data_IF_589945075024
#
_entry.id   IF_589945075024
#
_cell.length_a   1.000
_cell.length_b   1.000
_cell.length_c   1.000
_cell.angle_alpha   90.00
_cell.angle_beta   90.00
_cell.angle_gamma   90.00
#
_symmetry.space_group_name_H-M   'P 1'
#
loop_
_entity.id
_entity.type
_entity.pdbx_description
1 polymer ?
#
# COMPACT_ATOMS: atom_id res chain seq x y z
N UNK A 1 10.75 20.96 -15.28
CA UNK A 1 11.25 21.82 -14.00
C UNK A 1 10.98 23.20 -14.02
N UNK A 2 10.90 24.18 -14.87
CA UNK A 2 11.10 25.71 -14.17
C UNK A 2 11.70 26.21 -13.69
N UNK A 3 13.32 25.79 -13.90
CA UNK A 3 14.34 26.37 -12.69
C UNK A 3 14.32 25.87 -11.24
N UNK A 4 13.34 25.17 -11.08
CA UNK A 4 13.15 23.97 -9.59
C UNK A 4 14.10 22.66 -9.61
N UNK A 5 15.06 22.31 -8.92
CA UNK A 5 16.01 21.71 -8.70
C UNK A 5 15.33 20.29 -8.94
N UNK A 6 13.92 19.93 -8.10
CA UNK A 6 13.29 18.88 -8.02
C UNK A 6 11.78 19.11 -8.19
N UNK A 7 10.92 18.03 -8.00
CA UNK A 7 9.55 18.24 -8.28
C UNK A 7 9.06 18.58 -6.46
N UNK A 8 9.62 18.18 -5.33
CA UNK A 8 9.26 18.28 -4.11
C UNK A 8 9.78 20.39 -4.07
N UNK A 9 10.67 21.11 -4.74
CA UNK A 9 10.46 22.40 -4.73
C UNK A 9 9.45 23.16 -5.42
N UNK A 10 8.37 22.69 -5.70
CA UNK A 10 7.01 23.08 -6.36
C UNK A 10 6.25 23.82 -5.61
N UNK A 11 6.05 22.72 -3.99
CA UNK A 11 5.65 22.73 -2.82
C UNK A 11 6.26 23.73 -2.17
N UNK A 12 5.44 24.26 -1.19
CA UNK A 12 5.90 25.06 0.53
C UNK A 12 5.49 23.70 1.02
N UNK A 13 5.59 23.42 2.09
CA UNK A 13 5.74 22.78 3.19
C UNK A 13 5.56 23.39 4.59
N UNK A 14 4.56 22.65 5.30
CA UNK A 14 4.52 23.30 6.76
C UNK A 14 4.53 22.29 7.79
N UNK A 15 4.25 22.26 9.23
CA UNK A 15 4.22 21.47 10.38
C UNK A 15 3.05 21.31 10.40
N UNK A 16 2.27 20.02 10.77
CA UNK A 16 0.47 20.41 11.26
C UNK A 16 0.89 19.46 12.48
N UNK A 17 -0.14 19.16 13.45
CA UNK A 17 -0.57 18.46 14.73
C UNK A 17 -1.95 17.57 13.83
N UNK A 18 -1.53 16.41 14.17
CA UNK A 18 -2.83 15.25 14.09
C UNK A 18 -3.26 14.65 15.36
N UNK A 19 -4.57 14.87 15.58
CA UNK A 19 -5.23 14.43 17.08
C UNK A 19 -6.25 13.40 16.84
N UNK A 20 -6.59 12.79 17.47
CA UNK A 20 -7.44 11.38 17.31
C UNK A 20 -7.78 11.25 18.93
N UNK A 21 -9.20 11.82 18.82
CA UNK A 21 -9.85 11.74 20.25
C UNK A 21 -10.96 10.44 20.39
N UNK A 22 -11.17 9.38 21.57
CA UNK A 22 -12.20 8.55 21.83
C UNK A 22 -13.52 9.67 21.81
N UNK A 23 -14.51 8.88 22.18
CA UNK A 23 -15.50 9.40 22.28
C UNK A 23 -16.01 10.13 23.67
N UNK A 24 -15.27 9.74 24.47
CA UNK A 24 -14.93 10.12 25.56
C UNK A 24 -14.24 11.65 25.91
N UNK A 25 -13.40 12.49 25.28
CA UNK A 25 -12.68 13.13 24.78
C UNK A 25 -11.13 13.15 25.17
N UNK A 26 -10.82 11.83 24.85
CA UNK A 26 -9.30 11.18 25.99
C UNK A 26 -8.72 11.30 24.25
N UNK A 27 -7.41 12.00 24.47
CA UNK A 27 -6.15 11.44 23.35
C UNK A 27 -5.86 10.41 22.79
N UNK A 28 -6.30 9.33 21.67
CA UNK A 28 -5.74 8.17 21.76
C UNK A 28 -4.48 8.34 20.67
N UNK A 29 -4.18 9.40 19.55
CA UNK A 29 -3.17 9.40 19.24
C UNK A 29 -2.92 10.79 18.93
N UNK A 30 -1.73 11.07 18.82
CA UNK A 30 -0.99 12.44 18.70
C UNK A 30 0.45 12.44 17.60
N UNK A 31 0.30 13.12 16.90
CA UNK A 31 1.22 13.29 15.92
C UNK A 31 1.82 15.30 15.68
N UNK A 32 2.55 15.59 16.24
CA UNK A 32 2.93 17.36 16.85
C UNK A 32 3.53 17.62 15.09
N UNK A 33 4.17 16.71 14.07
CA UNK A 33 5.59 16.71 13.11
C UNK A 33 5.02 16.01 12.00
N UNK A 34 3.60 16.77 11.50
CA UNK A 34 3.57 16.23 10.18
C UNK A 34 3.55 17.13 9.39
N UNK A 35 4.91 16.80 8.68
CA UNK A 35 5.03 18.12 7.39
C UNK A 35 4.66 17.39 6.02
N UNK A 36 3.65 18.40 5.65
CA UNK A 36 2.79 18.43 3.95
C UNK A 36 3.04 19.70 3.96
N UNK A 37 2.41 19.61 2.24
CA UNK A 37 2.25 20.84 1.90
C UNK A 37 1.11 21.73 1.90
N UNK A 38 1.22 22.91 2.48
CA UNK A 38 0.80 24.09 2.74
C UNK A 38 -0.91 23.74 2.04
N UNK A 39 -1.05 23.31 1.21
CA UNK A 39 -2.45 23.41 0.20
C UNK A 39 -3.74 22.04 0.89
N UNK A 40 -2.28 21.36 1.36
CA UNK A 40 -3.03 19.96 1.90
C UNK A 40 -4.32 20.00 3.07
N UNK A 41 -5.54 19.61 2.71
CA UNK A 41 -6.72 20.18 3.79
C UNK A 41 -6.14 19.07 5.45
N UNK A 42 -6.97 19.84 6.37
CA UNK A 42 -6.52 19.11 7.55
C UNK A 42 -6.83 17.50 7.58
N UNK A 43 -7.98 17.26 6.90
CA UNK A 43 -8.53 15.91 6.99
C UNK A 43 -7.46 14.77 5.94
N UNK A 44 -6.13 15.36 5.18
CA UNK A 44 -5.30 14.37 4.39
C UNK A 44 -4.00 14.55 5.09
N UNK A 45 -4.21 15.68 5.82
CA UNK A 45 -3.04 15.46 7.39
C UNK A 45 -3.19 14.14 7.84
N UNK A 46 -4.48 14.17 8.33
CA UNK A 46 -5.07 13.58 9.41
C UNK A 46 -5.25 11.78 8.97
N UNK A 47 -5.57 11.65 7.79
CA UNK A 47 -5.26 10.26 7.25
C UNK A 47 -3.83 9.74 7.18
N UNK A 48 -3.14 10.96 6.47
CA UNK A 48 -1.98 10.69 5.85
C UNK A 48 -0.90 10.11 7.49
N UNK A 49 -1.22 10.84 8.75
CA UNK A 49 -0.56 10.27 9.76
C UNK A 49 -0.86 9.19 10.49
N UNK A 50 -2.54 8.75 10.37
CA UNK A 50 -2.73 8.00 11.36
C UNK A 50 -2.83 6.68 10.37
N UNK A 51 -2.70 6.79 9.20
CA UNK A 51 -2.95 5.33 8.00
C UNK A 51 -1.84 5.13 7.34
N UNK A 52 -0.78 5.95 7.32
CA UNK A 52 -0.29 5.64 5.61
C UNK A 52 1.42 6.10 6.71
N UNK A 53 1.75 7.01 7.12
CA UNK A 53 3.15 6.90 7.59
C UNK A 53 3.93 5.74 8.39
N UNK A 54 4.57 5.17 8.03
CA UNK A 54 5.25 3.80 8.64
C UNK A 54 5.74 4.29 9.62
N UNK A 55 5.46 3.70 10.79
CA UNK A 55 5.61 3.77 12.31
C UNK A 55 6.72 3.74 12.59
N UNK A 56 7.30 2.87 12.41
CA UNK A 56 8.60 1.92 12.89
C UNK A 56 9.51 1.42 11.86
N UNK A 57 11.17 1.06 12.25
CA UNK A 57 11.54 0.82 11.46
C UNK A 57 12.53 1.66 10.19
N UNK A 58 12.38 3.34 10.56
CA UNK A 58 12.76 3.89 9.46
C UNK A 58 14.01 4.36 10.02
N UNK A 59 14.82 4.35 9.19
CA UNK A 59 15.82 5.20 9.67
C UNK A 59 16.05 6.36 9.88
N UNK A 60 16.65 7.39 10.63
CA UNK A 60 16.86 8.55 11.03
C UNK A 60 17.87 9.42 10.82
N UNK A 61 18.08 10.38 9.71
CA UNK A 61 19.21 11.52 9.96
C UNK A 61 20.05 11.56 11.24
N UNK A 62 20.38 11.12 12.28
CA UNK A 62 20.26 11.09 13.28
C UNK A 62 21.08 9.88 13.81
N UNK A 63 20.56 8.71 13.34
CA UNK A 63 21.38 7.05 13.08
C UNK A 63 20.22 6.50 14.30
N UNK A 64 18.97 7.42 14.59
CA UNK A 64 18.43 6.65 15.32
C UNK A 64 17.36 5.74 14.25
N UNK A 65 16.41 4.57 15.08
CA UNK A 65 15.74 3.85 13.87
C UNK A 65 14.06 4.97 14.83
N UNK A 66 12.68 5.14 14.11
CA UNK A 66 11.71 5.55 14.19
C UNK A 66 10.72 5.80 12.86
N UNK A 67 9.73 6.75 12.56
CA UNK A 67 8.71 6.66 12.15
C UNK A 67 9.26 7.56 11.06
N UNK A 68 8.19 7.69 10.19
CA UNK A 68 8.50 8.78 8.72
C UNK A 68 7.24 9.79 9.64
N UNK A 69 7.73 10.92 9.04
CA UNK A 69 7.05 12.42 9.78
C UNK A 69 6.77 13.24 8.73
N UNK A 70 7.45 13.24 7.54
CA UNK A 70 7.05 13.71 6.10
C UNK A 70 6.03 12.86 5.14
N UNK A 71 5.44 13.83 4.49
CA UNK A 71 4.56 12.88 2.80
C UNK A 71 5.99 12.80 1.99
N UNK A 72 6.84 13.52 1.96
CA UNK A 72 8.13 14.06 0.98
C UNK A 72 8.46 12.44 1.44
N UNK A 73 8.90 11.73 2.21
CA UNK A 73 9.50 10.05 2.83
C UNK A 73 8.46 9.23 2.12
N UNK A 74 7.07 9.10 2.24
CA UNK A 74 6.26 8.66 1.51
C UNK A 74 6.39 9.06 0.34
N UNK A 75 6.29 9.89 -0.40
CA UNK A 75 6.10 9.88 -2.01
C UNK A 75 7.65 9.19 -2.43
N UNK A 76 8.66 10.10 -2.01
CA UNK A 76 9.81 9.48 -2.28
C UNK A 76 9.87 7.78 -1.71
N UNK A 77 9.40 7.27 -1.31
CA UNK A 77 9.49 5.89 -1.38
C UNK A 77 8.96 5.10 -2.34
N UNK A 78 7.88 5.68 -3.18
CA UNK A 78 6.95 5.22 -3.91
C UNK A 78 7.21 5.38 -4.86
N UNK A 79 7.64 6.53 -5.48
CA UNK A 79 7.72 6.91 -6.91
C UNK A 79 9.29 6.43 -6.86
N UNK A 80 10.72 6.36 -5.80
CA UNK A 80 11.52 5.67 -6.56
C UNK A 80 11.84 3.98 -6.48
N UNK A 81 10.97 3.89 -5.70
CA UNK A 81 10.21 2.02 -6.16
C UNK A 81 9.70 2.08 -7.30
N UNK A 82 9.09 2.28 -7.89
CA UNK A 82 8.28 2.17 -9.12
C UNK A 82 9.54 2.76 -10.08
N UNK A 83 10.50 3.50 -10.00
CA UNK A 83 11.39 4.13 -10.81
C UNK A 83 12.11 2.92 -11.54
N UNK A 84 12.59 2.32 -9.60
CA UNK A 84 13.41 1.60 -9.71
C UNK A 84 13.27 0.29 -10.84
N UNK A 85 12.08 -0.30 -10.07
CA UNK A 85 11.20 -1.05 -11.17
C UNK A 85 11.75 -1.15 -12.64
N UNK A 86 11.07 0.41 -13.04
CA UNK A 86 10.82 0.36 -14.68
C UNK A 86 12.24 0.42 -15.15
N UNK A 87 13.58 0.67 -14.44
CA UNK A 87 14.82 0.71 -14.51
C UNK A 87 15.13 -0.79 -14.71
N UNK A 88 14.76 -1.60 -13.55
CA UNK A 88 15.46 -2.83 -13.75
C UNK A 88 14.83 -3.79 -14.79
N UNK A 89 13.62 -3.58 -15.31
CA UNK A 89 12.46 -4.26 -15.89
C UNK A 89 12.88 -3.33 -17.74
N UNK A 90 13.35 -2.37 -17.54
CA UNK A 90 13.18 -1.40 -19.19
C UNK A 90 12.48 -0.93 -19.73
N UNK A 91 11.71 -0.51 -18.81
CA UNK A 91 10.80 0.34 -18.98
C UNK A 91 11.24 1.89 -19.72
N UNK A 92 12.10 2.31 -19.61
CA UNK A 92 12.71 3.56 -19.76
C UNK A 92 13.39 3.37 -20.65
N UNK A 93 13.85 4.34 -21.94
CA UNK A 93 14.79 4.28 -22.84
C UNK A 93 15.92 4.84 -22.62
N UNK A 94 15.88 5.39 -21.69
CA UNK A 94 17.56 6.04 -20.36
C UNK A 94 17.53 6.48 -18.94
N UNK A 95 18.48 6.72 -18.77
CA UNK A 95 18.33 7.31 -16.98
C UNK A 95 17.12 8.92 -16.83
N UNK A 96 17.08 9.40 -18.35
CA UNK A 96 16.69 11.15 -18.09
C UNK A 96 15.01 10.49 -18.30
N UNK A 97 14.85 9.62 -18.98
CA UNK A 97 13.25 9.14 -18.85
C UNK A 97 12.92 8.42 -17.51
N UNK A 98 13.56 8.12 -16.93
CA UNK A 98 13.25 7.32 -15.60
C UNK A 98 13.59 8.36 -14.49
N UNK A 99 14.27 9.67 -14.46
CA UNK A 99 14.00 10.81 -13.89
C UNK A 99 13.29 11.55 -13.95
N UNK A 100 12.97 11.79 -14.84
CA UNK A 100 11.42 12.55 -15.52
C UNK A 100 10.54 11.21 -15.41
N UNK A 101 10.06 10.61 -14.95
CA UNK A 101 8.88 9.46 -14.50
C UNK A 101 8.73 10.03 -13.46
N UNK A 102 9.88 9.70 -12.45
CA UNK A 102 9.95 9.93 -10.87
C UNK A 102 9.53 11.12 -10.32
N UNK A 103 10.22 13.18 -10.65
CA UNK A 103 9.50 13.57 -10.66
C UNK A 103 8.02 14.13 -10.89
N UNK A 104 7.28 13.50 -12.28
CA UNK A 104 6.09 13.54 -12.79
C UNK A 104 5.30 12.71 -11.21
N UNK A 105 5.91 11.52 -10.91
CA UNK A 105 4.87 10.66 -10.29
C UNK A 105 5.03 11.78 -8.36
N UNK A 106 5.96 12.09 -8.43
CA UNK A 106 6.09 12.95 -6.88
C UNK A 106 5.38 14.43 -7.06
N UNK A 107 5.59 15.05 -8.32
CA UNK A 107 4.21 16.31 -8.10
C UNK A 107 2.91 15.61 -8.29
N UNK A 108 2.70 14.34 -9.03
CA UNK A 108 1.61 14.47 -8.96
C UNK A 108 0.62 13.72 -7.61
N UNK A 109 2.07 13.12 -7.32
CA UNK A 109 1.18 12.74 -5.48
C UNK A 109 0.99 13.90 -4.51
N UNK A 110 1.91 15.30 -4.38
CA UNK A 110 1.97 15.75 -3.88
C UNK A 110 0.98 16.85 -4.11
N UNK A 111 0.74 17.33 -5.33
CA UNK A 111 -0.84 18.10 -5.83
C UNK A 111 -2.12 17.37 -5.59
N UNK A 112 -2.12 16.23 -5.07
CA UNK A 112 -3.11 15.57 -4.97
C UNK A 112 -3.64 14.91 -6.44
N UNK A 113 -3.28 15.03 -7.45
CA UNK A 113 -3.74 14.64 -8.89
C UNK A 113 -4.07 13.21 -9.17
N UNK A 114 -2.96 12.43 -8.33
CA UNK A 114 -3.25 10.93 -7.98
C UNK A 114 -2.95 10.81 -6.70
N UNK A 115 -3.99 9.63 -6.57
CA UNK A 115 -3.59 8.72 -5.01
C UNK A 115 -3.79 7.08 -5.41
N UNK A 116 -2.68 6.53 -5.31
CA UNK A 116 -2.60 5.25 -4.72
C UNK A 116 -3.52 4.18 -4.32
N UNK A 117 -4.28 2.89 -4.50
CA UNK A 117 -4.88 3.02 -3.42
C UNK A 117 -3.96 1.95 -2.57
N UNK A 118 -4.73 1.93 -0.93
CA UNK A 118 -3.92 1.78 0.28
C UNK A 118 -3.15 0.99 0.61
N UNK A 119 -2.77 -0.30 -0.45
CA UNK A 119 -2.23 -1.57 -0.27
C UNK A 119 -0.71 -0.63 -0.83
N UNK A 120 -0.82 0.47 -1.39
CA UNK A 120 0.58 1.05 -2.08
C UNK A 120 1.15 1.84 -1.37
N UNK A 121 0.44 2.67 -0.58
CA UNK A 121 0.61 3.81 0.55
C UNK A 121 1.39 3.13 1.81
N UNK A 122 0.80 1.60 1.99
CA UNK A 122 1.38 1.11 3.34
C UNK A 122 2.19 0.39 3.30
N UNK A 123 2.54 -0.25 1.83
CA UNK A 123 3.79 -1.54 1.51
C UNK A 123 4.52 -1.30 0.70
N UNK A 124 4.29 -0.37 -0.19
CA UNK A 124 5.42 -0.10 -1.49
C UNK A 124 6.35 0.75 -1.14
N UNK A 125 7.82 0.63 -1.24
CA UNK A 125 9.35 1.21 -1.23
C UNK A 125 9.59 1.04 0.32
N UNK A 126 8.83 0.41 1.44
CA UNK A 126 9.44 -0.05 2.64
C UNK A 126 10.70 -0.87 2.59
N UNK A 127 11.11 -1.88 1.61
CA UNK A 127 12.00 -2.52 0.99
C UNK A 127 13.05 -1.85 0.58
N UNK A 128 12.59 -1.74 -0.58
CA UNK A 128 13.99 -0.68 -1.45
C UNK A 128 14.62 0.85 -0.86
N UNK A 129 13.87 1.40 -0.11
CA UNK A 129 13.83 2.96 0.68
C UNK A 129 14.55 2.96 1.76
N UNK A 130 13.84 1.77 2.56
CA UNK A 130 14.69 1.28 4.82
C UNK A 130 14.79 0.39 4.65
N UNK A 131 15.42 -0.52 4.19
CA UNK A 131 15.28 -2.34 3.96
C UNK A 131 14.90 -2.77 4.71
N UNK A 132 12.97 -2.30 5.28
CA UNK A 132 12.26 -3.17 6.34
C UNK A 132 12.12 -3.90 5.33
N UNK A 133 11.88 -5.53 5.95
CA UNK A 133 11.12 -6.70 5.76
C UNK A 133 10.45 -6.97 6.73
N UNK A 134 9.43 -7.24 6.45
CA UNK A 134 8.17 -8.23 7.08
C UNK A 134 7.80 -9.62 6.78
N UNK A 135 7.22 -10.30 7.52
CA UNK A 135 6.80 -11.66 7.67
C UNK A 135 6.08 -12.09 6.53
N UNK A 136 6.04 -12.69 5.60
CA UNK A 136 5.51 -13.69 4.58
C UNK A 136 3.86 -13.65 4.48
N UNK A 137 3.41 -13.00 3.56
CA UNK A 137 1.75 -13.01 3.66
C UNK A 137 0.96 -14.16 2.84
N UNK A 138 2.04 -14.81 2.63
CA UNK A 138 1.22 -15.97 1.39
C UNK A 138 1.16 -15.79 0.62
N UNK A 139 1.20 -14.47 -0.69
CA UNK A 139 1.16 -14.01 -1.74
C UNK A 139 2.20 -15.04 -2.47
N UNK A 140 1.76 -14.77 -3.34
CA UNK A 140 2.60 -15.07 -4.85
C UNK A 140 3.03 -13.55 -6.30
N UNK A 141 4.10 -13.68 -6.79
CA UNK A 141 4.59 -13.09 -7.22
C UNK A 141 5.23 -13.82 -8.98
N UNK A 142 5.11 -13.81 -9.97
CA UNK A 142 5.87 -13.78 -11.25
C UNK A 142 7.85 -13.77 -10.68
N UNK A 143 7.94 -14.37 -10.75
CA UNK A 143 10.00 -13.77 -11.07
C UNK A 143 10.50 -14.01 -12.24
N UNK A 144 10.87 -12.44 -12.24
CA UNK A 144 10.97 -11.68 -13.66
C UNK A 144 11.71 -12.20 -14.31
N UNK A 145 12.97 -12.63 -13.64
CA UNK A 145 14.40 -13.44 -14.42
C UNK A 145 14.02 -14.93 -15.09
N UNK A 146 12.64 -15.42 -14.27
CA UNK A 146 12.56 -16.96 -14.30
C UNK A 146 11.49 -17.34 -15.26
N UNK A 147 10.22 -16.32 -14.99
CA UNK A 147 8.80 -16.53 -14.74
C UNK A 147 8.06 -17.22 -14.78
N UNK A 148 8.78 -17.81 -13.63
CA UNK A 148 8.22 -18.90 -12.96
C UNK A 148 7.42 -17.87 -11.29
N UNK A 149 6.19 -18.62 -10.79
CA UNK A 149 5.32 -18.34 -10.04
C UNK A 149 6.01 -18.70 -8.89
N UNK A 150 6.23 -17.73 -8.15
CA UNK A 150 6.95 -17.91 -6.26
C UNK A 150 6.08 -17.31 -5.49
N UNK A 151 6.26 -18.24 -4.12
CA UNK A 151 5.61 -17.87 -3.23
C UNK A 151 6.41 -16.64 -2.50
N UNK A 152 5.86 -15.01 -2.31
CA UNK A 152 6.70 -14.36 -1.42
C UNK A 152 7.29 -14.36 0.07
N UNK A 153 8.64 -14.57 0.36
CA UNK A 153 8.93 -14.79 1.17
C UNK A 153 8.88 -13.35 2.14
N UNK A 154 8.93 -12.15 2.27
CA UNK A 154 8.34 -10.70 2.63
C UNK A 154 7.29 -10.31 2.55
N UNK A 155 6.32 -9.70 3.14
CA UNK A 155 5.84 -8.78 3.02
C UNK A 155 5.41 -7.14 2.31
N UNK A 156 7.09 -7.06 2.33
CA UNK A 156 7.32 -5.74 1.49
C UNK A 156 8.76 -5.50 0.60
N UNK A 157 9.14 -6.83 -0.07
CA UNK A 157 10.22 -6.68 -1.17
C UNK A 157 9.35 -6.89 -2.49
N UNK A 158 7.80 -8.02 -2.14
CA UNK A 158 7.47 -7.94 -3.43
C UNK A 158 6.05 -8.29 -2.90
N UNK A 159 5.81 -6.51 -2.37
CA UNK A 159 4.70 -6.18 -2.11
C UNK A 159 3.24 -6.90 -2.81
N UNK A 160 2.06 -6.87 -2.37
CA UNK A 160 0.75 -7.29 -2.82
C UNK A 160 0.49 -5.81 -3.15
N UNK A 161 0.04 -5.63 -3.86
CA UNK A 161 -0.33 -3.73 -4.72
C UNK A 161 -1.74 -3.52 -4.67
N UNK A 162 -2.89 -4.77 -4.55
CA UNK A 162 -4.13 -4.80 -5.00
C UNK A 162 -4.90 -4.52 -4.31
N UNK A 163 -5.79 -3.59 -4.02
CA UNK A 163 -6.62 -3.11 -2.76
C UNK A 163 -7.82 -3.87 -2.60
N UNK A 164 -8.56 -4.70 -3.59
CA UNK A 164 -9.81 -5.78 -3.93
C UNK A 164 -9.53 -6.51 -4.53
N UNK A 165 -9.93 -7.60 -4.08
CA UNK A 165 -10.11 -8.86 -4.58
C UNK A 165 -11.46 -9.78 -4.66
N UNK A 166 -11.76 -10.34 -5.92
CA UNK A 166 -13.03 -10.45 -6.61
C UNK A 166 -13.01 -12.46 -6.00
N UNK A 167 -13.40 -13.08 -5.49
CA UNK A 167 -13.86 -14.41 -5.06
C UNK A 167 -14.64 -15.08 -5.79
N UNK A 168 -14.34 -16.35 -6.34
CA UNK A 168 -15.82 -17.38 -6.33
C UNK A 168 -15.74 -18.17 -5.39
N UNK A 169 -16.80 -19.42 -4.94
CA UNK A 169 -17.06 -19.70 -3.81
C UNK A 169 -18.06 -21.22 -4.43
N UNK A 170 -17.32 -22.70 -4.19
CA UNK A 170 -18.28 -23.54 -4.73
C UNK A 170 -19.27 -24.07 -4.03
N UNK A 171 -20.21 -24.48 -4.53
CA UNK A 171 -21.42 -25.01 -3.80
C UNK A 171 -20.91 -26.31 -2.86
N UNK A 172 -19.76 -26.20 -2.01
CA UNK A 172 -19.56 -26.89 -0.91
C UNK A 172 -18.97 -26.29 0.24
N UNK A 173 -19.15 -27.46 1.51
CA UNK A 173 -19.34 -26.50 2.71
C UNK A 173 -18.17 -26.85 3.22
N UNK A 174 -17.62 -27.43 3.15
CA UNK A 174 -15.26 -27.92 3.67
C UNK A 174 -14.60 -27.93 2.89
N UNK A 175 -14.75 -28.30 1.39
CA UNK A 175 -13.29 -28.33 0.30
C UNK A 175 -13.04 -27.32 -0.10
N UNK A 176 -11.56 -27.62 -0.65
CA UNK A 176 -10.96 -26.69 -1.55
C UNK A 176 -11.81 -25.82 -1.89
N UNK A 177 -12.22 -24.12 -2.55
CA UNK A 177 -12.95 -23.75 -2.77
C UNK A 177 -14.27 -23.52 -2.35
N UNK A 178 -14.70 -24.39 -1.31
CA UNK A 178 -16.01 -24.25 -0.88
C UNK A 178 -16.23 -22.80 0.15
N UNK A 179 -17.36 -23.08 0.85
CA UNK A 179 -17.80 -22.36 1.97
C UNK A 179 -16.52 -21.43 2.86
N UNK A 180 -16.11 -22.39 3.62
CA UNK A 180 -15.56 -22.54 4.76
C UNK A 180 -13.63 -21.92 4.21
N UNK A 181 -13.33 -22.60 3.32
CA UNK A 181 -12.28 -21.97 2.81
C UNK A 181 -12.53 -20.79 2.40
N UNK A 182 -13.36 -20.23 1.32
CA UNK A 182 -13.90 -18.58 1.03
C UNK A 182 -13.36 -18.36 2.62
N UNK A 183 -14.00 -18.34 3.96
CA UNK A 183 -14.09 -17.73 4.94
C UNK A 183 -12.55 -17.70 5.38
N UNK A 184 -11.49 -18.39 5.00
CA UNK A 184 -10.58 -18.36 5.35
C UNK A 184 -9.77 -17.34 4.63
N UNK A 185 -9.61 -17.44 3.21
CA UNK A 185 -9.58 -16.50 2.15
C UNK A 185 -9.31 -15.18 2.64
N UNK A 186 -10.95 -14.95 3.01
CA UNK A 186 -11.48 -13.15 2.87
C UNK A 186 -10.83 -12.65 4.39
N UNK A 187 -10.03 -13.64 5.51
CA UNK A 187 -9.99 -13.59 6.62
C UNK A 187 -8.46 -12.50 6.37
N UNK A 188 -7.78 -13.44 5.63
CA UNK A 188 -6.12 -13.38 5.26
C UNK A 188 -5.92 -11.98 4.53
N UNK A 189 -7.08 -11.69 3.24
CA UNK A 189 -7.04 -10.57 2.81
C UNK A 189 -7.59 -9.04 3.90
N UNK A 190 -8.35 -9.79 4.60
CA UNK A 190 -8.87 -8.27 5.62
C UNK A 190 -7.44 -8.06 6.56
N UNK A 191 -6.86 -8.95 6.71
CA UNK A 191 -5.79 -8.81 8.11
C UNK A 191 -4.31 -8.11 7.06
N UNK A 192 -4.48 -8.09 5.57
CA UNK A 192 -3.63 -7.48 5.27
C UNK A 192 -3.88 -6.41 4.19
N UNK A 193 -4.94 -5.87 4.73
CA UNK A 193 -5.51 -4.51 4.43
C UNK A 193 -6.50 -4.26 3.05
N UNK A 194 -6.97 -5.12 2.17
CA UNK A 194 -7.24 -5.14 1.19
C UNK A 194 -9.08 -5.87 1.41
N UNK A 195 -9.80 -5.16 0.39
CA UNK A 195 -11.18 -5.56 0.50
C UNK A 195 -11.16 -6.87 -0.76
N UNK A 196 -12.91 -7.24 -0.14
CA UNK A 196 -12.94 -8.74 -1.19
C UNK A 196 -14.95 -8.66 -1.46
N UNK A 197 -14.67 -8.87 -2.90
CA UNK A 197 -16.07 -9.07 -3.35
C UNK A 197 -16.69 -10.73 -3.82
N UNK A 198 -17.65 -11.26 -3.46
CA UNK A 198 -17.37 -13.01 -3.24
C UNK A 198 -18.79 -12.83 -4.14
N UNK A 199 -18.90 -13.88 -5.09
CA UNK A 199 -19.70 -14.29 -5.84
C UNK A 199 -20.37 -15.28 -5.59
N UNK A 200 -21.52 -15.26 -5.10
CA UNK A 200 -22.62 -16.39 -4.49
C UNK A 200 -23.19 -17.29 -5.76
N UNK A 201 -23.10 -16.86 -7.05
CA UNK A 201 -24.16 -17.19 -7.97
C UNK A 201 -24.20 -19.00 -8.03
N UNK A 202 -23.05 -19.43 -7.33
CA UNK A 202 -22.49 -20.96 -7.58
C UNK A 202 -23.12 -21.74 -6.99
N UNK A 203 -23.48 -21.19 -5.15
CA UNK A 203 -24.37 -21.83 -4.69
C UNK A 203 -26.15 -21.80 -4.89
N UNK A 204 -26.26 -23.11 -4.33
CA UNK A 204 -27.85 -23.70 -4.53
C UNK A 204 -28.40 -22.81 -4.32
N UNK A 205 -29.75 -22.92 -4.68
CA UNK A 205 -31.17 -21.87 -3.59
C UNK A 205 -31.78 -22.75 -3.23
N UNK A 206 -32.45 -22.46 -2.04
CA UNK A 206 -33.19 -23.22 -0.62
C UNK A 206 -33.97 -24.11 -1.16
N UNK A 207 -34.41 -24.47 -2.50
CA UNK A 207 -35.21 -25.42 -2.53
C UNK A 207 -34.58 -26.43 -3.61
N UNK A 208 -33.31 -26.43 -3.83
CA UNK A 208 -32.30 -27.48 -4.62
C UNK A 208 -31.74 -28.56 -3.81
N UNK A 209 -32.16 -29.88 -4.34
CA UNK A 209 -31.80 -30.83 -2.93
C UNK A 209 -30.42 -31.01 -3.38
N UNK A 210 -29.63 -31.33 -1.88
CA UNK A 210 -28.26 -31.83 -1.76
C UNK A 210 -27.65 -32.81 -2.94
N UNK A 211 -26.22 -32.86 -3.91
CA UNK A 211 -26.17 -33.29 -4.51
C UNK A 211 -25.96 -35.30 -3.80
N UNK A 212 -25.77 -35.37 -2.64
CA UNK A 212 -25.73 -36.51 -1.60
C UNK A 212 -27.26 -36.63 -0.58
N UNK A 213 -28.53 -36.48 -1.47
CA UNK A 213 -29.70 -37.08 -0.60
C UNK A 213 -29.58 -37.03 0.47
N UNK A 214 -29.51 -35.51 1.34
CA UNK A 214 -29.34 -35.21 2.79
C UNK A 214 -30.68 -33.75 2.28
#
# INVERSE_FOLDING_TARGET
TDGKKTAFDYYKYELRTSVIKNPKGDVVFENNKVEVPEEWSQVATDILAQKYFRRTGVPQSDGTIGGETSIRQVVHRLADCWKNWGEEFGYFRNKSDAFVFYDEIVFMLLGQYAAPNSPQWFNTGLYNTYGIKGAAQGHFYIDPMTGEMKKSSSAYERPQPHACFILSVKDDLVNPGGIMDLLVREARIFKYGSGVGTNFSSLRGANEKLSGGG
#
